data_IF_776164727198
#
_entry.id   IF_776164727198
#
_cell.length_a   1.000
_cell.length_b   1.000
_cell.length_c   1.000
_cell.angle_alpha   90.00
_cell.angle_beta   90.00
_cell.angle_gamma   90.00
#
_symmetry.space_group_name_H-M   'P 1'
#
loop_
_entity.id
_entity.type
_entity.pdbx_description
1 polymer ?
#
# COMPACT_ATOMS: atom_id res chain seq x y z
N UNK A 1 -47.10 12.92 -0.56
CA UNK A 1 -46.10 11.91 -1.50
C UNK A 1 -45.01 12.59 -1.61
N UNK A 2 -44.15 12.45 -0.42
CA UNK A 2 -42.73 13.00 0.40
C UNK A 2 -41.70 11.55 0.05
N UNK A 3 -40.90 11.41 -1.07
CA UNK A 3 -40.04 10.63 -0.94
C UNK A 3 -39.09 10.97 0.23
N UNK A 4 -38.53 10.40 1.34
CA UNK A 4 -37.49 10.44 2.07
C UNK A 4 -36.37 9.59 1.83
N UNK A 5 -35.33 10.45 1.24
CA UNK A 5 -34.15 9.81 0.80
C UNK A 5 -33.36 9.64 1.95
N UNK A 6 -33.30 8.23 2.15
CA UNK A 6 -32.22 7.88 3.55
C UNK A 6 -30.72 8.52 3.19
N UNK A 7 -29.83 9.03 4.47
CA UNK A 7 -28.93 9.37 4.37
C UNK A 7 -28.03 8.55 3.98
N UNK A 8 -26.85 8.54 3.08
CA UNK A 8 -25.93 7.31 2.79
C UNK A 8 -24.89 6.70 3.65
N UNK A 9 -24.69 5.90 3.65
CA UNK A 9 -23.76 5.04 4.75
C UNK A 9 -22.43 5.62 4.06
N UNK A 10 -21.91 6.31 4.54
CA UNK A 10 -20.51 6.97 4.60
C UNK A 10 -19.71 5.96 4.80
N UNK A 11 -18.29 5.33 3.99
CA UNK A 11 -17.49 4.17 4.44
C UNK A 11 -17.36 4.35 5.90
N UNK A 12 -16.84 3.89 6.40
CA UNK A 12 -15.68 3.97 7.98
C UNK A 12 -14.34 3.77 7.65
N UNK A 13 -14.42 3.58 6.49
CA UNK A 13 -12.89 3.36 6.27
C UNK A 13 -11.63 4.04 6.09
N UNK A 14 -11.65 5.48 6.65
CA UNK A 14 -10.89 6.37 7.03
C UNK A 14 -9.86 5.77 8.00
N UNK A 15 -10.04 4.98 8.47
CA UNK A 15 -9.30 4.69 9.82
C UNK A 15 -8.02 3.11 9.75
N UNK A 16 -7.17 2.72 8.64
CA UNK A 16 -6.49 1.94 8.22
C UNK A 16 -5.84 3.02 7.69
N UNK A 17 -4.42 3.22 8.61
CA UNK A 17 -3.25 3.91 8.13
C UNK A 17 -2.46 3.11 7.01
N UNK A 18 -2.86 2.78 5.20
CA UNK A 18 -1.87 2.53 4.50
C UNK A 18 -0.77 2.76 5.01
N UNK A 19 0.20 2.67 5.75
CA UNK A 19 1.05 3.37 6.35
C UNK A 19 2.39 2.26 5.56
N UNK A 20 2.35 2.52 3.96
CA UNK A 20 3.27 2.06 3.10
C UNK A 20 5.01 2.10 3.78
N UNK A 21 5.33 0.97 4.70
CA UNK A 21 7.09 1.66 4.76
C UNK A 21 7.35 1.07 3.95
N UNK A 22 7.68 2.49 3.07
CA UNK A 22 8.96 2.98 2.08
C UNK A 22 10.29 2.92 3.64
N UNK A 23 11.01 1.65 3.84
CA UNK A 23 12.09 1.55 4.37
C UNK A 23 13.34 2.15 3.70
N UNK A 24 13.41 3.13 3.54
CA UNK A 24 14.74 3.52 2.97
C UNK A 24 15.47 2.95 3.71
N UNK A 25 16.48 2.85 2.84
CA UNK A 25 17.80 2.33 3.05
C UNK A 25 18.86 3.79 3.00
N UNK A 26 19.19 4.10 3.70
CA UNK A 26 20.00 5.21 3.48
C UNK A 26 21.53 5.13 3.49
N UNK A 27 22.16 5.24 2.66
CA UNK A 27 23.07 5.02 2.12
C UNK A 27 24.07 6.31 2.39
N UNK A 28 25.27 6.34 2.64
CA UNK A 28 26.00 7.56 3.52
C UNK A 28 26.54 8.51 2.37
N UNK A 29 26.84 10.17 3.27
CA UNK A 29 26.88 10.85 1.90
C UNK A 29 28.34 10.84 1.56
N UNK A 30 28.54 11.01 0.53
CA UNK A 30 29.69 10.87 -0.14
C UNK A 30 30.38 12.49 -0.04
N UNK A 31 31.28 13.02 0.22
CA UNK A 31 32.00 14.25 0.43
C UNK A 31 32.08 15.13 -0.90
N UNK A 32 31.20 16.31 -1.08
CA UNK A 32 31.64 17.26 -2.38
C UNK A 32 33.41 17.61 -2.52
N UNK A 33 33.51 17.26 -3.85
CA UNK A 33 34.70 17.99 -4.09
C UNK A 33 34.19 18.94 -5.47
N UNK A 34 34.95 20.46 -5.01
CA UNK A 34 34.46 21.45 -5.40
C UNK A 34 35.83 21.06 -7.04
N UNK A 35 35.24 21.44 -8.41
CA UNK A 35 36.31 21.31 -9.75
C UNK A 35 36.02 23.18 -9.46
N UNK A 36 36.82 23.32 -10.48
CA UNK A 36 37.29 24.85 -10.80
C UNK A 36 36.32 25.12 -12.33
N UNK A 37 36.36 26.24 -12.66
CA UNK A 37 35.08 26.85 -13.85
C UNK A 37 36.06 26.74 -14.64
N UNK A 38 35.23 25.70 -15.69
CA UNK A 38 36.09 26.07 -17.31
C UNK A 38 35.48 27.03 -18.31
N UNK A 39 36.11 27.30 -18.95
CA UNK A 39 36.43 28.49 -20.01
C UNK A 39 35.32 28.28 -21.07
N UNK A 40 34.66 28.91 -21.73
CA UNK A 40 33.78 29.03 -22.69
C UNK A 40 34.09 29.29 -24.14
N UNK A 41 33.62 27.60 -24.57
CA UNK A 41 33.99 27.48 -26.08
C UNK A 41 32.34 28.03 -26.80
N UNK A 42 32.81 27.92 -28.30
CA UNK A 42 31.30 28.50 -29.04
C UNK A 42 30.55 27.64 -29.06
N UNK A 43 29.40 27.84 -29.65
CA UNK A 43 28.38 26.34 -29.70
C UNK A 43 28.77 25.85 -31.05
N UNK A 44 28.45 24.64 -30.89
CA UNK A 44 28.15 24.01 -32.17
C UNK A 44 26.79 23.58 -33.07
N UNK A 45 27.12 23.95 -34.07
CA UNK A 45 25.86 23.68 -35.04
C UNK A 45 25.15 22.71 -34.98
N UNK A 46 23.35 23.53 -35.17
CA UNK A 46 22.19 22.50 -34.85
C UNK A 46 22.00 21.32 -35.51
N UNK A 47 22.58 20.42 -34.78
CA UNK A 47 22.28 18.84 -34.83
C UNK A 47 20.31 18.80 -34.99
N UNK A 48 19.79 18.43 -35.77
CA UNK A 48 18.52 17.97 -35.40
C UNK A 48 18.30 17.21 -34.20
N UNK A 49 17.72 17.21 -33.41
CA UNK A 49 17.35 16.55 -31.93
C UNK A 49 16.59 15.65 -32.29
N UNK A 50 17.09 14.30 -32.34
CA UNK A 50 16.31 13.35 -33.20
C UNK A 50 16.89 11.86 -31.71
N UNK A 51 17.03 12.21 -30.53
CA UNK A 51 17.09 11.38 -29.22
C UNK A 51 16.37 12.03 -28.12
N UNK A 52 14.89 12.07 -28.72
CA UNK A 52 14.24 12.37 -27.08
C UNK A 52 14.74 10.69 -26.17
N UNK A 53 14.89 10.78 -25.08
CA UNK A 53 15.05 9.65 -23.96
C UNK A 53 14.65 8.77 -24.18
N UNK A 54 14.85 7.55 -24.24
CA UNK A 54 13.43 6.34 -24.65
C UNK A 54 12.62 6.84 -23.31
N UNK A 55 11.07 7.03 -23.72
CA UNK A 55 10.62 6.52 -22.13
C UNK A 55 10.53 5.49 -21.52
N UNK A 56 10.25 5.77 -20.36
CA UNK A 56 10.21 4.61 -18.65
C UNK A 56 10.08 3.32 -19.62
N UNK A 57 8.81 2.85 -20.09
CA UNK A 57 8.50 1.56 -20.59
C UNK A 57 9.68 0.68 -21.31
N UNK A 58 9.83 1.91 -22.66
CA UNK A 58 11.03 1.46 -23.40
C UNK A 58 12.45 1.08 -22.81
N UNK A 59 12.77 1.86 -21.87
CA UNK A 59 13.92 1.72 -21.13
C UNK A 59 14.54 0.21 -20.38
N UNK A 60 12.63 -0.04 -19.78
CA UNK A 60 12.93 -1.34 -19.43
C UNK A 60 13.07 -2.55 -20.44
N UNK A 61 12.45 -1.85 -21.48
CA UNK A 61 12.44 -3.30 -22.79
C UNK A 61 13.36 -3.62 -23.35
N UNK A 62 14.64 -2.25 -23.41
CA UNK A 62 16.10 -2.70 -23.84
C UNK A 62 16.91 -3.50 -23.07
N UNK A 63 16.49 -3.38 -20.94
CA UNK A 63 17.05 -4.17 -20.36
C UNK A 63 16.92 -5.24 -20.17
N UNK A 64 15.66 -5.84 -20.73
CA UNK A 64 14.61 -6.93 -20.29
C UNK A 64 16.44 -8.43 -19.99
N UNK A 65 17.27 -8.45 -20.11
CA UNK A 65 18.35 -9.49 -20.15
C UNK A 65 19.62 -9.08 -19.02
N UNK A 66 19.24 -7.82 -18.39
CA UNK A 66 20.27 -7.48 -17.46
C UNK A 66 19.61 -8.15 -16.40
N UNK A 67 20.90 -8.84 -15.53
CA UNK A 67 20.46 -8.84 -14.27
C UNK A 67 19.94 -8.33 -13.17
N UNK A 68 20.11 -6.70 -13.62
CA UNK A 68 19.81 -5.88 -12.83
C UNK A 68 18.29 -5.43 -12.81
N UNK A 69 17.79 -5.53 -13.86
CA UNK A 69 16.30 -5.30 -14.40
C UNK A 69 15.42 -4.81 -13.43
N UNK A 70 15.38 -6.05 -12.67
CA UNK A 70 14.27 -5.87 -11.59
C UNK A 70 14.67 -5.00 -10.64
N UNK A 71 15.60 -4.53 -10.05
CA UNK A 71 15.82 -3.25 -9.22
C UNK A 71 16.04 -2.07 -10.48
N UNK A 72 16.28 -2.13 -11.23
CA UNK A 72 15.85 -0.98 -12.27
C UNK A 72 14.41 -0.87 -12.09
N UNK A 73 13.95 -1.47 -12.58
CA UNK A 73 12.04 -1.32 -12.66
C UNK A 73 11.46 -0.99 -12.03
N UNK A 74 11.83 -1.31 -10.45
CA UNK A 74 11.30 -1.23 -9.28
C UNK A 74 11.75 0.13 -8.61
N UNK A 75 12.68 1.03 -8.48
CA UNK A 75 13.31 2.71 -8.34
C UNK A 75 12.89 3.13 -9.04
N UNK A 76 12.70 2.84 -10.61
CA UNK A 76 11.51 4.03 -11.98
C UNK A 76 10.15 4.03 -11.54
N UNK A 77 9.30 2.75 -10.98
CA UNK A 77 8.20 2.52 -10.71
C UNK A 77 7.86 3.38 -9.37
N UNK A 78 9.37 3.44 -8.47
CA UNK A 78 8.48 4.53 -7.51
C UNK A 78 8.87 5.52 -7.69
N UNK A 79 9.97 5.86 -8.72
CA UNK A 79 10.06 7.79 -8.82
C UNK A 79 8.99 8.02 -9.59
N UNK A 80 8.16 7.27 -10.48
CA UNK A 80 6.93 7.59 -11.17
C UNK A 80 5.80 7.51 -10.33
N UNK A 81 5.34 7.22 -9.13
CA UNK A 81 4.70 7.03 -8.59
C UNK A 81 4.81 8.35 -7.52
N UNK A 82 5.84 8.92 -6.93
CA UNK A 82 6.16 10.12 -6.06
C UNK A 82 5.77 11.68 -7.77
N UNK A 83 5.90 11.26 -8.84
CA UNK A 83 5.44 12.20 -9.76
C UNK A 83 4.02 11.78 -9.62
N UNK A 84 3.48 11.22 -9.45
CA UNK A 84 1.78 11.18 -9.81
C UNK A 84 1.42 10.51 -10.91
N UNK A 85 2.23 9.41 -11.19
CA UNK A 85 2.52 8.96 -12.28
C UNK A 85 2.12 7.64 -12.38
N UNK A 86 1.37 7.07 -11.40
CA UNK A 86 1.08 5.41 -11.30
C UNK A 86 0.40 4.62 -12.24
N UNK A 87 -0.31 5.14 -12.78
CA UNK A 87 -0.22 4.05 -14.57
C UNK A 87 0.87 3.74 -15.07
N UNK A 88 1.85 4.74 -15.60
CA UNK A 88 3.29 4.81 -16.03
C UNK A 88 4.11 3.96 -15.01
N UNK A 89 3.66 3.59 -13.68
CA UNK A 89 4.81 3.05 -12.95
C UNK A 89 3.81 1.21 -13.47
N UNK A 90 3.02 0.93 -13.34
CA UNK A 90 2.54 -0.40 -13.36
C UNK A 90 2.80 -0.70 -14.83
N UNK A 91 3.10 0.38 -15.52
CA UNK A 91 3.15 -0.06 -16.81
C UNK A 91 4.59 -0.51 -17.05
N UNK A 92 5.38 -0.10 -16.53
CA UNK A 92 7.13 -0.59 -16.02
C UNK A 92 7.34 -1.74 -15.32
N UNK A 93 6.40 -1.92 -14.41
CA UNK A 93 6.51 -3.38 -13.64
C UNK A 93 5.94 -4.44 -14.49
N UNK A 94 4.63 -3.93 -15.16
CA UNK A 94 4.44 -5.16 -16.35
C UNK A 94 5.11 -5.74 -17.55
N UNK A 95 5.75 -4.77 -17.73
CA UNK A 95 7.05 -5.15 -18.47
C UNK A 95 8.37 -6.24 -18.00
N UNK A 96 8.49 -5.62 -16.77
CA UNK A 96 9.75 -6.22 -16.15
C UNK A 96 8.92 -7.61 -15.76
N UNK A 97 7.64 -7.45 -15.32
CA UNK A 97 6.96 -9.04 -15.02
C UNK A 97 7.03 -9.98 -15.96
N UNK A 98 7.24 -9.10 -17.05
CA UNK A 98 6.99 -10.64 -18.27
C UNK A 98 8.39 -11.08 -18.69
N UNK A 99 9.37 -10.72 -18.21
CA UNK A 99 10.79 -11.14 -18.31
C UNK A 99 11.11 -12.16 -16.82
N UNK A 100 10.68 -11.49 -15.31
CA UNK A 100 10.58 -12.51 -14.46
C UNK A 100 9.41 -12.26 -13.14
N UNK A 101 8.79 -13.42 -13.80
CA UNK A 101 7.25 -13.36 -13.60
C UNK A 101 7.05 -13.26 -12.26
N UNK A 102 8.10 -14.30 -11.52
CA UNK A 102 7.99 -14.53 -10.56
C UNK A 102 8.82 -13.48 -9.09
N UNK A 103 9.20 -12.43 -9.42
CA UNK A 103 9.72 -11.44 -8.97
C UNK A 103 8.98 -11.51 -7.85
N UNK A 104 9.30 -10.87 -6.36
CA UNK A 104 8.56 -11.30 -5.39
C UNK A 104 8.07 -9.45 -5.53
N UNK A 105 9.30 -8.98 -5.58
CA UNK A 105 9.75 -7.04 -4.98
C UNK A 105 8.72 -6.60 -5.76
N UNK A 106 8.59 -7.06 -7.32
CA UNK A 106 8.08 -6.15 -8.57
C UNK A 106 6.39 -6.10 -8.09
N UNK A 107 6.29 -7.83 -7.89
CA UNK A 107 4.35 -8.08 -7.68
C UNK A 107 4.09 -7.58 -6.30
N UNK A 108 4.75 -7.57 -5.32
CA UNK A 108 4.53 -6.23 -3.91
C UNK A 108 4.58 -5.44 -4.26
N UNK A 109 5.24 -4.31 -5.29
CA UNK A 109 4.94 -2.96 -5.58
C UNK A 109 3.92 -2.89 -6.33
N UNK A 110 3.47 -3.83 -7.74
CA UNK A 110 2.44 -4.01 -8.46
C UNK A 110 1.25 -3.66 -7.56
N UNK A 111 1.38 -4.91 -6.53
CA UNK A 111 -0.29 -4.50 -5.33
C UNK A 111 -0.23 -3.14 -4.83
N UNK A 112 1.11 -2.84 -3.90
CA UNK A 112 1.21 -1.72 -3.25
C UNK A 112 0.36 -0.65 -4.38
N UNK A 113 1.15 -0.57 -5.49
CA UNK A 113 -0.06 1.05 -6.36
C UNK A 113 -1.26 0.24 -6.80
N UNK A 114 -1.62 -0.97 -6.83
CA UNK A 114 -3.01 -1.07 -7.29
C UNK A 114 -3.67 -0.25 -6.21
N UNK A 115 -3.26 -1.03 -4.91
CA UNK A 115 -3.83 -0.50 -3.77
C UNK A 115 -4.31 0.78 -3.39
N UNK A 116 -3.04 1.96 -3.62
CA UNK A 116 -3.07 3.45 -3.70
C UNK A 116 -3.87 4.17 -4.44
N UNK A 117 -4.00 3.36 -5.68
CA UNK A 117 -5.30 3.65 -6.59
C UNK A 117 -6.71 3.47 -6.60
N UNK A 118 -6.79 2.42 -5.26
CA UNK A 118 -8.26 1.94 -4.75
C UNK A 118 -8.97 1.17 -6.04
N UNK A 119 -8.03 -0.05 -6.83
CA UNK A 119 -8.05 -0.73 -7.27
C UNK A 119 -8.00 -2.49 -6.62
N UNK A 120 -8.81 -2.50 -5.92
CA UNK A 120 -8.53 -3.25 -4.47
C UNK A 120 -9.04 -4.69 -4.82
N UNK A 121 -9.96 -5.17 -5.55
CA UNK A 121 -10.12 -6.38 -5.90
C UNK A 121 -8.30 -6.93 -7.17
N UNK A 122 -7.99 -6.39 -7.86
CA UNK A 122 -6.56 -6.24 -8.51
C UNK A 122 -5.54 -6.32 -7.33
N UNK A 123 -5.03 -5.50 -6.07
CA UNK A 123 -4.49 -5.74 -5.16
C UNK A 123 -4.62 -6.85 -4.60
N UNK A 124 -5.73 -7.01 -4.11
CA UNK A 124 -6.16 -8.17 -3.63
C UNK A 124 -5.38 -9.75 -3.85
N UNK A 125 -5.97 -10.13 -5.51
CA UNK A 125 -5.35 -11.00 -6.11
C UNK A 125 -3.72 -11.14 -6.15
N UNK A 126 -3.06 -10.18 -6.27
CA UNK A 126 -1.54 -10.13 -6.34
C UNK A 126 -1.30 -10.38 -5.20
N UNK A 127 -1.63 -9.62 -4.01
CA UNK A 127 -1.71 -10.14 -2.82
C UNK A 127 -1.89 -12.10 -2.21
N UNK A 128 -2.91 -12.34 -2.67
CA UNK A 128 -3.59 -13.52 -3.05
C UNK A 128 -2.22 -14.36 -3.51
N UNK A 129 -2.05 -14.23 -4.28
CA UNK A 129 -0.79 -15.38 -5.44
C UNK A 129 0.87 -15.05 -4.40
N UNK A 130 1.16 -13.48 -4.12
CA UNK A 130 1.84 -13.28 -3.71
C UNK A 130 2.37 -14.25 -1.83
N UNK A 131 0.86 -14.05 -1.40
CA UNK A 131 0.86 -14.97 0.02
C UNK A 131 1.42 -16.64 0.14
N UNK A 132 0.72 -16.87 -1.37
CA UNK A 132 0.48 -18.04 -1.62
C UNK A 132 1.94 -18.93 -1.93
N UNK A 133 2.60 -17.82 -2.81
CA UNK A 133 4.15 -17.96 -3.38
C UNK A 133 5.12 -18.03 -2.60
N UNK A 134 4.94 -17.20 -1.75
CA UNK A 134 6.25 -16.55 -0.84
C UNK A 134 5.44 -16.52 0.59
N UNK A 135 4.98 -17.62 1.56
CA UNK A 135 4.21 -17.45 2.32
C UNK A 135 4.75 -17.15 3.98
N UNK A 136 6.40 -17.07 3.73
CA UNK A 136 7.43 -16.16 4.49
C UNK A 136 7.69 -14.74 4.14
N UNK A 137 7.16 -14.15 3.70
CA UNK A 137 6.98 -12.79 3.24
C UNK A 137 5.89 -11.96 4.20
N UNK A 138 6.26 -11.07 5.37
CA UNK A 138 5.39 -11.09 6.26
C UNK A 138 4.37 -9.86 5.27
N UNK A 139 5.06 -8.90 4.75
CA UNK A 139 4.82 -7.57 4.34
C UNK A 139 3.23 -8.08 3.31
N UNK A 140 3.41 -9.07 2.61
CA UNK A 140 2.19 -9.50 1.22
C UNK A 140 1.05 -9.93 2.56
N UNK A 141 1.41 -10.41 3.57
CA UNK A 141 0.40 -11.08 4.69
C UNK A 141 -0.44 -9.49 4.96
N UNK A 142 0.38 -8.82 5.91
CA UNK A 142 -0.07 -7.18 6.11
C UNK A 142 -0.99 -6.41 5.09
N UNK A 143 -0.46 -6.50 4.04
CA UNK A 143 -1.57 -6.09 2.83
C UNK A 143 -2.48 -6.56 2.73
N UNK A 144 -2.41 -8.00 2.30
CA UNK A 144 -3.83 -8.90 2.01
C UNK A 144 -4.91 -8.18 3.15
N UNK A 145 -4.08 -8.49 4.93
CA UNK A 145 -5.32 -8.16 5.79
C UNK A 145 -6.10 -7.18 5.48
N UNK A 146 -5.48 -5.83 4.95
CA UNK A 146 -5.80 -4.33 4.83
C UNK A 146 -6.85 -4.56 4.25
N UNK A 147 -6.65 -4.81 2.90
CA UNK A 147 -7.64 -5.65 1.54
C UNK A 147 -9.31 -6.17 2.28
N UNK A 148 -8.56 -7.35 3.10
CA UNK A 148 -9.87 -7.87 3.11
C UNK A 148 -10.18 -7.09 4.67
N UNK A 149 -10.10 -6.55 5.47
CA UNK A 149 -10.64 -5.53 6.39
C UNK A 149 -11.07 -4.37 5.66
N UNK A 150 -10.61 -4.05 4.50
CA UNK A 150 -11.42 -2.88 4.03
C UNK A 150 -12.56 -3.58 3.23
N UNK A 151 -13.07 -4.62 2.76
CA UNK A 151 -14.20 -5.45 2.09
C UNK A 151 -15.28 -5.93 3.41
N UNK A 152 -14.61 -5.34 4.58
CA UNK A 152 -15.19 -5.72 5.57
C UNK A 152 -14.83 -7.21 6.27
N UNK A 153 -14.29 -8.12 5.13
CA UNK A 153 -14.21 -9.34 6.01
C UNK A 153 -13.24 -9.68 6.61
N UNK A 154 -13.32 -9.25 8.49
CA UNK A 154 -12.61 -9.35 9.45
C UNK A 154 -12.04 -10.68 9.88
N UNK A 155 -12.10 -11.96 9.58
CA UNK A 155 -11.97 -12.78 10.00
C UNK A 155 -10.82 -13.32 9.23
N UNK A 156 -10.93 -12.90 7.65
CA UNK A 156 -9.63 -13.11 6.76
C UNK A 156 -8.42 -12.06 6.76
N UNK A 157 -8.98 -10.96 7.67
CA UNK A 157 -7.94 -10.12 7.78
C UNK A 157 -7.38 -10.37 8.88
N UNK A 158 -8.12 -10.94 9.87
CA UNK A 158 -7.05 -11.66 11.33
C UNK A 158 -6.45 -12.58 11.05
N UNK A 159 -7.06 -13.42 10.19
CA UNK A 159 -6.23 -15.04 9.84
C UNK A 159 -4.58 -14.43 8.96
N UNK A 160 -4.76 -13.51 7.82
CA UNK A 160 -3.85 -12.70 6.86
C UNK A 160 -2.56 -12.41 8.06
N UNK A 161 -2.72 -11.30 8.89
CA UNK A 161 -2.27 -10.54 10.10
C UNK A 161 -1.83 -11.85 10.92
N UNK A 162 -1.96 -12.99 11.26
CA UNK A 162 -1.27 -13.95 12.52
C UNK A 162 -0.71 -14.56 11.49
N UNK A 163 -0.78 -14.68 10.09
CA UNK A 163 0.64 -15.33 9.09
C UNK A 163 1.52 -14.42 9.26
N UNK A 164 1.24 -12.66 9.00
CA UNK A 164 2.25 -12.32 8.65
C UNK A 164 3.08 -11.94 9.83
N UNK A 165 2.89 -12.21 11.43
CA UNK A 165 3.14 -12.45 12.93
C UNK A 165 4.18 -13.75 12.72
N UNK A 166 3.06 -14.70 12.66
CA UNK A 166 4.41 -16.04 12.31
C UNK A 166 5.34 -16.13 11.35
N UNK A 167 5.19 -14.88 9.84
CA UNK A 167 6.86 -14.90 9.01
C UNK A 167 7.76 -14.04 9.98
N UNK A 168 7.15 -13.31 10.39
CA UNK A 168 7.59 -12.29 11.65
C UNK A 168 7.56 -12.15 12.59
N UNK A 169 7.71 -12.08 13.77
CA UNK A 169 7.06 -11.99 14.98
C UNK A 169 7.09 -10.96 15.55
N UNK A 170 8.18 -10.41 15.20
CA UNK A 170 8.82 -9.21 15.41
C UNK A 170 8.20 -7.51 14.53
N UNK A 171 7.25 -8.02 13.70
CA UNK A 171 6.51 -7.32 12.49
C UNK A 171 5.67 -5.88 13.61
N UNK A 172 6.10 -5.26 14.16
CA UNK A 172 5.04 -4.38 14.97
C UNK A 172 3.91 -3.94 14.33
N UNK A 173 3.83 -3.23 13.14
CA UNK A 173 2.84 -3.15 12.74
C UNK A 173 1.54 -4.21 11.92
N UNK A 174 2.08 -5.42 12.21
CA UNK A 174 1.18 -6.26 11.98
C UNK A 174 0.32 -6.38 13.17
N UNK A 175 1.41 -6.70 14.24
CA UNK A 175 0.92 -6.55 15.76
C UNK A 175 -0.65 -4.97 15.84
N UNK A 176 -0.23 -4.13 15.51
CA UNK A 176 -0.70 -2.71 15.62
C UNK A 176 -2.26 -3.11 14.86
N UNK A 177 -2.33 -3.83 13.45
CA UNK A 177 -3.42 -3.80 12.59
C UNK A 177 -4.08 -5.00 13.09
N UNK A 178 -3.48 -6.16 13.68
CA UNK A 178 -3.86 -6.96 14.71
C UNK A 178 -5.11 -6.90 15.83
N UNK A 179 -4.76 -5.58 16.17
CA UNK A 179 -5.49 -4.96 17.73
C UNK A 179 -6.26 -4.56 16.98
N UNK A 180 -6.18 -3.20 15.70
CA UNK A 180 -7.47 -2.93 15.11
C UNK A 180 -8.34 -3.76 14.26
N UNK A 181 -7.99 -5.25 14.12
CA UNK A 181 -9.18 -6.00 13.92
C UNK A 181 -10.03 -6.58 15.19
N UNK A 182 -9.18 -6.77 16.00
CA UNK A 182 -9.42 -7.33 17.53
C UNK A 182 -10.96 -6.44 17.48
N UNK A 183 -10.63 -4.58 17.81
CA UNK A 183 -11.62 -3.78 17.96
C UNK A 183 -12.78 -3.47 17.23
N UNK A 184 -12.62 -4.08 16.15
CA UNK A 184 -13.69 -4.21 15.23
C UNK A 184 -14.42 -5.20 15.61
N UNK A 185 -14.08 -6.16 15.40
CA UNK A 185 -14.26 -7.97 15.76
C UNK A 185 -15.18 -7.62 16.92
N UNK A 186 -14.96 -7.20 18.00
CA UNK A 186 -15.77 -6.57 19.12
C UNK A 186 -16.45 -6.16 19.18
N UNK A 187 -16.36 -5.05 18.45
CA UNK A 187 -17.45 -4.15 17.85
C UNK A 187 -18.64 -4.05 17.38
N UNK A 188 -18.36 -5.20 16.41
CA UNK A 188 -19.31 -6.48 16.14
C UNK A 188 -20.08 -7.47 17.23
N UNK A 189 -19.28 -8.14 17.75
CA UNK A 189 -19.90 -9.22 18.74
C UNK A 189 -20.82 -7.75 19.79
N UNK A 190 -20.45 -6.68 20.29
CA UNK A 190 -21.02 -6.13 21.16
C UNK A 190 -22.09 -5.96 20.75
N UNK A 191 -22.49 -4.79 19.10
CA UNK A 191 -23.46 -4.85 18.56
C UNK A 191 -25.08 -5.95 18.87
N UNK A 192 -24.14 -7.24 17.87
CA UNK A 192 -25.21 -8.46 18.02
C UNK A 192 -25.58 -8.65 19.69
N UNK A 193 -24.87 -8.60 20.72
CA UNK A 193 -25.19 -8.44 21.97
C UNK A 193 -26.29 -7.49 22.30
N UNK A 194 -26.42 -6.29 22.39
CA UNK A 194 -26.99 -4.90 21.97
C UNK A 194 -28.59 -5.36 21.27
N UNK A 195 -28.66 -6.02 20.08
CA UNK A 195 -29.69 -5.99 19.21
C UNK A 195 -30.91 -7.37 19.66
N UNK A 196 -29.88 -8.19 20.51
CA UNK A 196 -30.12 -9.37 21.11
C UNK A 196 -30.97 -8.80 22.33
N UNK A 197 -30.42 -7.98 22.95
CA UNK A 197 -30.72 -7.48 24.49
C UNK A 197 -30.67 -6.26 24.67
N UNK A 198 -31.85 -5.38 23.96
CA UNK A 198 -31.54 -3.84 24.38
C UNK A 198 -31.66 -3.21 25.29
N UNK A 199 -32.15 -4.22 26.59
CA UNK A 199 -31.87 -4.10 28.05
C UNK A 199 -30.46 -4.15 28.41
N UNK A 200 -29.43 -4.32 27.52
CA UNK A 200 -28.47 -4.68 28.08
C UNK A 200 -27.38 -3.60 27.79
N UNK A 201 -27.21 -2.41 28.83
CA UNK A 201 -26.68 -1.45 28.80
C UNK A 201 -24.93 -1.54 29.14
N UNK A 202 -24.37 -2.78 29.53
CA UNK A 202 -23.11 -3.11 29.57
C UNK A 202 -22.50 -3.11 27.59
N UNK A 203 -23.37 -3.48 26.96
CA UNK A 203 -22.70 -4.62 25.99
C UNK A 203 -22.56 -2.83 25.27
N UNK A 204 -24.11 -1.86 25.35
CA UNK A 204 -24.26 -0.82 24.48
C UNK A 204 -22.75 0.10 24.68
N UNK A 205 -22.60 0.60 25.69
CA UNK A 205 -21.40 1.07 26.55
C UNK A 205 -20.06 0.60 25.72
N UNK A 206 -19.59 -0.45 26.19
CA UNK A 206 -18.86 -1.20 25.34
C UNK A 206 -18.63 -0.86 23.70
N UNK A 207 -19.58 -1.21 23.11
CA UNK A 207 -19.70 -0.72 21.18
C UNK A 207 -19.60 0.46 21.11
N UNK A 208 -20.11 1.49 22.19
CA UNK A 208 -19.92 2.88 22.01
C UNK A 208 -17.69 3.30 22.42
N UNK A 209 -17.46 2.65 23.37
CA UNK A 209 -16.37 2.88 23.26
C UNK A 209 -15.42 2.19 22.59
N UNK A 210 -15.99 1.20 21.44
CA UNK A 210 -15.25 0.34 20.58
C UNK A 210 -15.64 1.69 19.59
N UNK A 211 -16.17 1.57 19.24
CA UNK A 211 -16.40 3.17 18.09
C UNK A 211 -15.62 4.12 18.22
N UNK A 212 -15.42 4.75 19.38
CA UNK A 212 -14.50 6.08 19.84
C UNK A 212 -13.13 5.88 19.58
N UNK A 213 -12.53 4.48 19.68
CA UNK A 213 -11.51 4.15 19.65
C UNK A 213 -10.97 4.81 18.29
N UNK A 214 -12.13 4.01 17.38
CA UNK A 214 -11.52 4.68 15.40
C UNK A 214 -11.81 5.86 15.28
N UNK A 215 -12.82 6.75 16.01
CA UNK A 215 -12.84 7.82 16.13
C UNK A 215 -11.46 8.89 16.44
N UNK A 216 -10.98 8.19 17.32
CA UNK A 216 -9.98 9.32 17.82
C UNK A 216 -8.36 9.03 17.40
N UNK A 217 -8.05 7.39 16.94
CA UNK A 217 -6.77 6.83 16.17
C UNK A 217 -7.23 7.33 14.36
N UNK A 218 -8.29 7.87 13.70
CA UNK A 218 -8.18 7.96 12.68
C UNK A 218 -6.81 9.46 12.54
N UNK A 219 -6.47 9.03 11.18
CA UNK A 219 -5.64 10.15 10.86
C UNK A 219 -5.94 11.30 10.46
N UNK A 220 -5.90 12.27 11.09
CA UNK A 220 -6.64 13.60 10.24
C UNK A 220 -7.85 14.03 10.59
N UNK A 221 -7.94 13.83 11.87
CA UNK A 221 -9.36 14.32 12.71
C UNK A 221 -7.99 15.35 13.68
N UNK A 222 -8.76 16.71 13.67
CA UNK A 222 -8.67 17.79 15.02
C UNK A 222 -8.62 17.17 15.66
N UNK A 223 -8.06 17.18 17.20
CA UNK A 223 -8.64 16.39 18.47
C UNK A 223 -9.25 17.57 18.90
N UNK A 224 -10.64 17.50 18.86
CA UNK A 224 -11.34 18.31 19.64
C UNK A 224 -10.78 18.06 21.09
N UNK A 225 -11.00 19.95 21.23
CA UNK A 225 -10.53 20.02 23.08
C UNK A 225 -11.50 19.76 24.04
#
# INVERSE_FOLDING_TARGET
MRSSIAPGHRPIFAGICVSIVLSALTGAPALAQREPPLQSSPPPALIPDTTAAPGPVQAIEGASSDPRMPGIAAEQSRRLVRQGKPDDALAVLDVALRAVPRDPQLRFLRGVILADQGRAQEATAVFELLTADFPELPEPHNNLAVMYAAAGDLDKARAALENAVRALPGYALAHENLGDIYVRMAARAYERAAELDPRNASARERLKLSREFFDRVAPGQPKKP
#
